data_IF_038535513299
#
_entry.id   IF_038535513299
#
_cell.length_a   1.000
_cell.length_b   1.000
_cell.length_c   1.000
_cell.angle_alpha   90.00
_cell.angle_beta   90.00
_cell.angle_gamma   90.00
#
_symmetry.space_group_name_H-M   'P 1'
#
loop_
_entity.id
_entity.type
_entity.pdbx_description
1 polymer ?
#
# COMPACT_ATOMS: atom_id res chain seq x y z
N UNK A 1 9.92 -7.83 -27.54
CA UNK A 1 8.85 -8.39 -27.07
C UNK A 1 9.14 -7.78 -25.24
N UNK A 2 8.05 -7.83 -24.71
CA UNK A 2 8.18 -7.95 -23.23
C UNK A 2 8.70 -9.22 -22.52
N UNK A 3 9.28 -9.37 -21.79
CA UNK A 3 9.21 -10.73 -21.14
C UNK A 3 8.35 -10.61 -20.26
N UNK A 4 7.93 -12.50 -20.11
CA UNK A 4 7.13 -12.86 -18.68
C UNK A 4 6.96 -12.06 -17.78
N UNK A 5 8.28 -12.11 -17.23
CA UNK A 5 8.92 -11.17 -15.86
C UNK A 5 8.10 -10.00 -16.08
N UNK A 6 7.98 -9.16 -16.82
CA UNK A 6 8.23 -7.78 -16.98
C UNK A 6 6.63 -7.58 -17.19
N UNK A 7 6.02 -8.93 -18.07
CA UNK A 7 4.11 -8.84 -17.58
C UNK A 7 4.07 -8.85 -16.50
N UNK A 8 4.80 -10.18 -15.39
CA UNK A 8 3.53 -10.23 -14.10
C UNK A 8 3.96 -9.00 -13.59
N UNK A 9 5.30 -8.18 -13.35
CA UNK A 9 5.52 -7.01 -12.81
C UNK A 9 4.27 -5.95 -13.12
N UNK A 10 3.87 -6.25 -14.57
CA UNK A 10 3.01 -5.14 -14.62
C UNK A 10 1.64 -5.34 -13.83
N UNK A 11 1.20 -6.50 -14.17
CA UNK A 11 -0.24 -7.13 -13.89
C UNK A 11 -0.21 -6.66 -12.67
N UNK A 12 1.01 -6.99 -11.50
CA UNK A 12 0.83 -7.12 -10.07
C UNK A 12 1.19 -5.27 -9.65
N UNK A 13 1.58 -4.64 -10.09
CA UNK A 13 1.64 -3.02 -9.92
C UNK A 13 0.12 -2.67 -10.20
N UNK A 14 -0.49 -3.28 -11.29
CA UNK A 14 -2.04 -2.87 -12.07
C UNK A 14 -3.16 -3.10 -10.63
N UNK A 15 -2.97 -4.60 -10.15
CA UNK A 15 -3.73 -5.00 -8.43
C UNK A 15 -3.50 -4.56 -7.60
N UNK A 16 -2.06 -3.89 -7.32
CA UNK A 16 -2.13 -2.97 -5.98
C UNK A 16 -2.51 -1.79 -6.67
N UNK A 17 -2.41 -1.07 -7.52
CA UNK A 17 -3.37 0.18 -7.77
C UNK A 17 -5.34 -0.41 -7.72
N UNK A 18 -5.37 -1.40 -7.84
CA UNK A 18 -6.67 -1.40 -8.15
C UNK A 18 -7.33 -1.21 -6.58
N UNK A 19 -6.32 -2.40 -5.63
CA UNK A 19 -6.86 -2.71 -4.37
C UNK A 19 -6.44 -1.21 -3.40
N UNK A 20 -6.07 -0.30 -4.19
CA UNK A 20 -4.90 1.27 -3.05
C UNK A 20 -6.44 2.25 -3.89
N UNK A 21 -7.48 2.07 -4.94
CA UNK A 21 -8.24 2.89 -5.46
C UNK A 21 -9.45 2.29 -4.43
N UNK A 22 -10.31 0.80 -3.94
CA UNK A 22 -11.18 0.56 -3.80
C UNK A 22 -10.63 0.66 -2.04
N UNK A 23 -9.63 0.92 -1.69
CA UNK A 23 -9.59 1.41 -0.47
C UNK A 23 -10.08 2.94 0.11
N UNK A 24 -9.39 3.48 -1.03
CA UNK A 24 -9.63 4.82 -1.47
C UNK A 24 -11.31 5.10 -1.46
N UNK A 25 -12.38 4.49 -1.98
CA UNK A 25 -13.64 4.14 -2.37
C UNK A 25 -13.90 4.22 -1.34
N UNK A 26 -13.45 3.13 -0.58
CA UNK A 26 -14.33 2.63 0.79
C UNK A 26 -14.29 3.53 2.11
N UNK A 27 -13.02 4.26 2.21
CA UNK A 27 -12.55 5.23 3.32
C UNK A 27 -13.46 6.47 2.99
N UNK A 28 -13.34 7.13 1.48
CA UNK A 28 -14.46 8.39 1.27
C UNK A 28 -15.56 8.46 1.09
N UNK A 29 -15.92 7.30 1.35
CA UNK A 29 -17.88 6.37 1.70
C UNK A 29 -17.83 6.83 3.05
N UNK A 30 -17.17 6.24 3.74
CA UNK A 30 -17.22 6.61 5.68
C UNK A 30 -17.06 7.82 5.69
N UNK A 31 -16.54 9.28 5.19
CA UNK A 31 -16.12 10.10 5.66
C UNK A 31 -17.61 10.44 5.30
N UNK A 32 -18.20 10.46 4.06
CA UNK A 32 -19.50 11.21 3.46
C UNK A 32 -20.87 10.75 4.33
N UNK A 33 -20.63 9.05 4.59
CA UNK A 33 -21.98 8.28 6.00
C UNK A 33 -21.55 9.32 6.95
N UNK A 34 -20.41 9.80 7.31
CA UNK A 34 -20.26 10.20 8.57
C UNK A 34 -20.41 11.82 8.66
N UNK A 35 -21.17 12.15 7.63
CA UNK A 35 -20.69 13.75 7.32
C UNK A 35 -22.40 13.66 7.48
N UNK A 36 -23.47 12.84 7.26
CA UNK A 36 -24.65 12.86 6.90
C UNK A 36 -25.36 13.22 8.53
N UNK A 37 -26.24 14.53 8.75
CA UNK A 37 -26.29 15.22 9.87
C UNK A 37 -26.69 14.53 10.83
N UNK A 38 -27.32 13.20 10.67
CA UNK A 38 -27.87 12.22 11.76
C UNK A 38 -26.68 11.42 12.98
N UNK A 39 -25.40 11.78 11.79
CA UNK A 39 -24.67 11.07 12.42
C UNK A 39 -23.51 11.77 13.05
N UNK A 40 -22.95 13.03 12.32
CA UNK A 40 -21.99 13.64 12.77
C UNK A 40 -22.34 14.41 14.46
N UNK A 41 -23.91 14.62 14.62
CA UNK A 41 -24.31 14.77 15.99
C UNK A 41 -24.06 13.68 17.14
N UNK A 42 -23.96 12.48 16.64
CA UNK A 42 -23.69 11.54 17.72
C UNK A 42 -22.21 10.87 17.58
N UNK A 43 -21.20 11.55 16.51
CA UNK A 43 -20.23 11.09 16.62
C UNK A 43 -19.18 11.66 17.49
N UNK A 44 -18.47 11.08 18.47
CA UNK A 44 -17.27 11.59 19.26
C UNK A 44 -16.56 12.46 19.21
N UNK A 45 -16.22 13.75 19.46
CA UNK A 45 -15.34 14.51 19.22
C UNK A 45 -14.08 14.48 19.80
N UNK A 46 -14.29 13.25 20.87
CA UNK A 46 -12.75 12.49 21.06
C UNK A 46 -12.62 11.35 20.34
N UNK A 47 -13.05 11.10 19.13
CA UNK A 47 -12.78 10.28 18.29
C UNK A 47 -11.87 10.31 17.20
N UNK A 48 -10.56 9.80 17.18
CA UNK A 48 -9.07 9.99 16.33
C UNK A 48 -9.60 10.02 15.00
N UNK A 49 -9.46 10.92 14.40
CA UNK A 49 -9.95 10.94 12.80
C UNK A 49 -8.83 10.56 12.27
N UNK A 50 -7.54 10.28 13.15
CA UNK A 50 -6.02 9.66 12.84
C UNK A 50 -6.48 8.20 11.62
N UNK A 51 -7.10 7.51 12.20
CA UNK A 51 -7.43 6.14 11.60
C UNK A 51 -7.58 6.12 9.99
N UNK A 52 -9.13 7.04 9.44
CA UNK A 52 -9.11 7.62 8.41
C UNK A 52 -8.33 8.33 7.61
N UNK A 53 -7.44 8.97 8.23
CA UNK A 53 -6.32 10.17 7.78
C UNK A 53 -5.25 9.03 7.41
N UNK A 54 -4.77 8.17 8.01
CA UNK A 54 -3.93 6.87 7.86
C UNK A 54 -4.34 5.78 6.97
N UNK A 55 -5.86 5.60 6.43
CA UNK A 55 -6.24 5.23 5.72
C UNK A 55 -6.25 5.41 4.09
N UNK A 56 -6.61 6.72 4.57
CA UNK A 56 -6.41 7.49 2.96
C UNK A 56 -5.07 7.22 2.33
N UNK A 57 -3.73 7.76 3.13
CA UNK A 57 -2.51 7.61 2.66
C UNK A 57 -2.07 6.66 1.50
N UNK A 58 -2.20 5.19 2.08
CA UNK A 58 -2.00 4.08 1.50
C UNK A 58 -3.61 4.09 0.04
N UNK A 59 -4.33 4.44 0.18
CA UNK A 59 -5.65 4.94 -1.26
C UNK A 59 -4.94 5.49 -2.22
N UNK A 60 -4.45 7.05 -1.62
CA UNK A 60 -4.16 8.19 -2.94
C UNK A 60 -3.21 8.24 -2.79
N UNK A 61 -1.69 7.23 -2.07
CA UNK A 61 -0.37 6.93 -2.42
C UNK A 61 -0.42 5.89 -3.23
N UNK A 62 -1.06 4.92 -2.99
CA UNK A 62 -0.58 3.30 -4.12
C UNK A 62 -1.49 3.90 -5.40
N UNK A 63 -2.11 4.89 -5.71
CA UNK A 63 -2.43 5.13 -7.14
C UNK A 63 -1.55 5.91 -7.68
N UNK A 64 -0.84 7.26 -7.28
CA UNK A 64 0.31 7.53 -7.26
C UNK A 64 1.59 6.73 -7.71
N UNK A 65 1.78 5.87 -6.86
CA UNK A 65 2.84 4.92 -6.80
C UNK A 65 2.59 4.07 -7.96
N UNK A 66 1.68 3.53 -8.69
CA UNK A 66 1.20 3.05 -9.58
C UNK A 66 1.69 3.44 -10.41
N UNK A 67 1.36 4.51 -11.19
CA UNK A 67 1.63 5.56 -12.15
C UNK A 67 2.76 5.85 -12.69
N UNK A 68 3.63 6.59 -11.12
CA UNK A 68 5.15 6.46 -10.86
C UNK A 68 5.86 5.72 -11.59
N UNK A 69 5.87 3.94 -10.76
CA UNK A 69 6.19 2.86 -11.22
C UNK A 69 6.20 2.84 -12.58
N UNK A 70 4.70 2.41 -13.45
CA UNK A 70 4.58 2.54 -14.49
C UNK A 70 5.81 3.69 -15.84
N UNK A 71 5.76 4.70 -14.54
CA UNK A 71 6.61 5.89 -16.19
C UNK A 71 8.14 5.73 -15.43
N UNK A 72 8.67 5.37 -14.77
CA UNK A 72 10.34 5.06 -13.86
C UNK A 72 10.19 4.08 -14.86
N UNK A 73 9.83 2.53 -15.02
CA UNK A 73 9.73 1.63 -16.23
C UNK A 73 9.91 1.62 -17.50
N UNK A 74 8.54 2.42 -18.16
CA UNK A 74 8.61 3.08 -19.19
C UNK A 74 10.19 3.87 -19.74
N UNK A 75 10.58 4.78 -18.96
CA UNK A 75 12.05 5.59 -18.79
C UNK A 75 13.26 4.81 -18.46
N UNK A 76 12.57 3.71 -18.38
CA UNK A 76 14.20 2.35 -17.72
C UNK A 76 14.47 1.95 -19.21
N UNK A 77 15.32 2.30 -19.72
CA UNK A 77 16.14 2.29 -21.24
C UNK A 77 16.26 0.74 -21.38
N UNK A 78 15.82 0.06 -22.52
CA UNK A 78 16.43 -1.11 -22.99
C UNK A 78 17.71 -1.22 -23.83
N UNK A 79 18.15 -2.08 -23.03
CA UNK A 79 19.13 -2.57 -23.85
C UNK A 79 21.02 -2.26 -23.85
N UNK A 80 21.23 -0.79 -24.09
CA UNK A 80 22.27 -0.44 -24.31
C UNK A 80 23.29 0.23 -22.90
N UNK A 81 24.38 -0.39 -22.72
CA UNK A 81 25.38 -0.72 -21.10
C UNK A 81 25.96 0.49 -21.24
N UNK A 82 25.58 1.14 -20.18
CA UNK A 82 25.89 1.76 -19.60
C UNK A 82 25.96 2.58 -17.80
N UNK A 83 27.36 2.83 -17.00
CA UNK A 83 26.75 2.73 -16.15
C UNK A 83 25.66 4.02 -14.62
N UNK A 84 24.73 4.25 -15.59
CA UNK A 84 23.80 4.86 -15.11
C UNK A 84 22.65 4.23 -15.26
N UNK A 85 22.80 3.09 -15.85
CA UNK A 85 21.52 2.22 -15.77
C UNK A 85 21.61 1.44 -14.34
N UNK A 86 22.98 1.48 -13.45
CA UNK A 86 22.89 0.71 -12.41
C UNK A 86 22.24 1.85 -11.09
N UNK A 87 22.24 2.56 -11.49
CA UNK A 87 21.65 3.83 -10.59
C UNK A 87 20.18 3.50 -10.70
N UNK A 88 19.59 3.80 -11.52
CA UNK A 88 18.14 3.87 -12.20
C UNK A 88 17.31 2.53 -11.56
N UNK A 89 18.19 1.12 -11.69
CA UNK A 89 17.65 0.36 -11.47
C UNK A 89 17.80 -0.16 -9.73
N UNK A 90 18.39 0.77 -9.09
CA UNK A 90 18.37 0.36 -7.45
C UNK A 90 17.50 1.75 -7.21
N UNK A 91 17.26 3.06 -7.76
CA UNK A 91 15.83 4.04 -7.51
C UNK A 91 14.25 3.30 -7.69
N UNK A 92 14.53 2.23 -8.93
CA UNK A 92 13.51 1.55 -9.23
C UNK A 92 13.14 0.20 -7.95
N UNK A 93 14.32 0.06 -7.43
CA UNK A 93 14.24 -1.41 -6.24
C UNK A 93 13.40 -0.48 -4.90
N UNK A 94 14.40 0.98 -4.43
CA UNK A 94 13.66 1.43 -3.43
C UNK A 94 12.58 1.85 -3.29
N UNK A 95 12.30 2.38 -4.69
CA UNK A 95 11.17 3.36 -5.13
C UNK A 95 10.03 1.71 -4.66
N UNK A 96 10.12 0.78 -4.89
CA UNK A 96 8.85 -0.53 -4.77
C UNK A 96 8.91 -0.91 -3.29
N UNK A 97 10.63 -1.09 -2.95
CA UNK A 97 10.43 -1.23 -1.27
C UNK A 97 10.26 -0.34 -0.27
N UNK A 98 10.55 1.21 -0.25
CA UNK A 98 9.65 2.29 0.39
C UNK A 98 7.81 2.27 0.33
N UNK A 99 7.62 2.44 -0.87
CA UNK A 99 6.89 3.00 -1.83
C UNK A 99 5.65 2.14 -1.15
N UNK A 100 5.59 1.08 -2.71
CA UNK A 100 4.62 0.08 -2.94
C UNK A 100 4.55 -0.90 -2.01
N UNK A 101 5.49 -1.18 -0.89
CA UNK A 101 5.44 -2.21 0.33
C UNK A 101 5.65 -1.65 1.77
N UNK A 102 6.40 -0.49 1.74
CA UNK A 102 6.94 0.32 2.96
C UNK A 102 5.47 0.47 3.57
N UNK A 103 5.06 1.75 2.57
CA UNK A 103 3.96 2.33 2.85
C UNK A 103 2.72 1.83 3.36
N UNK A 104 2.14 0.87 2.65
CA UNK A 104 0.83 -0.40 3.31
C UNK A 104 1.33 -0.79 4.10
N UNK A 105 2.81 -1.54 4.69
CA UNK A 105 3.06 -1.97 6.21
C UNK A 105 2.96 -1.05 7.11
N UNK A 106 3.50 0.39 6.77
CA UNK A 106 3.36 1.63 8.59
C UNK A 106 1.86 1.49 8.37
N UNK A 107 1.45 1.99 7.47
CA UNK A 107 0.00 2.06 7.40
C UNK A 107 -0.69 0.86 8.43
N UNK A 108 -0.70 -0.25 7.74
CA UNK A 108 -0.90 -1.33 8.83
C UNK A 108 -0.76 -2.08 10.13
N UNK A 109 0.47 -1.41 10.62
CA UNK A 109 1.14 -1.98 12.17
C UNK A 109 0.48 -0.13 12.30
N UNK A 110 0.21 0.82 12.21
CA UNK A 110 -0.56 1.84 13.12
C UNK A 110 -1.74 1.38 13.25
N UNK A 111 -2.18 1.18 11.75
CA UNK A 111 -3.66 0.61 12.26
C UNK A 111 -4.15 -0.32 13.09
N UNK A 112 -3.47 -1.33 13.31
CA UNK A 112 -3.91 -2.65 14.37
C UNK A 112 -3.24 -2.05 16.43
N UNK A 113 -2.09 -1.15 16.00
CA UNK A 113 -1.77 -0.88 16.98
C UNK A 113 -2.49 0.50 17.95
N UNK A 114 -3.52 0.85 16.85
CA UNK A 114 -3.93 2.11 17.64
C UNK A 114 -5.41 0.94 17.81
N UNK A 115 -5.77 -0.07 17.45
CA UNK A 115 -7.13 -0.77 17.11
C UNK A 115 -6.75 -1.16 18.42
N UNK A 116 -5.70 -2.12 19.03
CA UNK A 116 -5.56 -2.69 20.09
C UNK A 116 -5.43 -2.06 21.12
N UNK A 117 -4.95 -1.02 20.99
CA UNK A 117 -4.75 0.28 21.94
C UNK A 117 -6.14 0.91 22.43
N UNK A 118 -7.30 0.88 21.54
CA UNK A 118 -8.68 1.52 21.88
C UNK A 118 -9.36 0.16 22.70
N UNK A 119 -9.35 -1.14 21.96
CA UNK A 119 -9.86 -2.03 23.12
C UNK A 119 -9.16 -2.35 24.87
N UNK A 120 -7.68 -1.76 24.93
CA UNK A 120 -7.54 -2.01 25.96
C UNK A 120 -7.74 -0.68 26.59
N UNK A 121 -8.31 0.53 26.12
CA UNK A 121 -8.56 1.92 26.56
C UNK A 121 -10.19 1.96 27.04
N UNK A 122 -10.76 1.63 25.99
CA UNK A 122 -12.09 1.21 26.62
C UNK A 122 -12.60 0.30 27.46
N UNK A 123 -11.53 -1.01 27.85
CA UNK A 123 -11.98 -1.79 29.25
C UNK A 123 -10.93 -0.86 30.29
N UNK A 124 -10.25 0.40 30.60
CA UNK A 124 -9.95 0.86 31.49
C UNK A 124 -10.81 1.91 31.92
N UNK A 125 -11.32 2.72 31.28
CA UNK A 125 -11.92 4.09 31.29
C UNK A 125 -13.29 4.40 31.53
N UNK A 126 -14.24 4.51 32.75
CA UNK A 126 -15.40 4.33 32.64
C UNK A 126 -15.92 5.68 32.10
N UNK A 127 -15.45 6.40 31.35
CA UNK A 127 -15.64 7.94 31.49
C UNK A 127 -15.01 8.59 29.98
N UNK A 128 -14.04 8.09 29.40
CA UNK A 128 -13.38 8.61 28.73
C UNK A 128 -12.42 7.80 27.54
N UNK A 129 -12.58 6.70 27.07
CA UNK A 129 -11.63 5.68 26.60
C UNK A 129 -11.61 6.42 25.35
N UNK A 130 -10.06 5.76 25.53
CA UNK A 130 -9.46 6.32 24.04
C UNK A 130 -10.54 5.10 22.46
N UNK A 131 -11.23 6.18 21.50
CA UNK A 131 -11.75 5.34 20.63
C UNK A 131 -11.35 6.20 19.68
N UNK A 132 -11.25 4.96 17.92
CA UNK A 132 -10.79 5.21 17.13
C UNK A 132 -12.67 4.74 16.12
N UNK A 133 -12.43 5.31 15.00
CA UNK A 133 -13.19 5.60 14.11
C UNK A 133 -14.08 4.14 13.85
N UNK A 134 -13.43 3.44 13.64
CA UNK A 134 -14.16 1.83 13.86
C UNK A 134 -14.72 1.52 15.16
N UNK A 135 -13.91 1.63 16.01
CA UNK A 135 -14.36 0.94 17.30
C UNK A 135 -15.61 1.60 17.87
N UNK A 136 -15.73 2.85 17.53
CA UNK A 136 -16.68 3.70 17.55
C UNK A 136 -18.37 2.93 16.81
N UNK A 137 -17.97 2.99 15.65
CA UNK A 137 -18.35 2.80 14.21
C UNK A 137 -19.30 1.47 14.76
N UNK A 138 -18.74 0.49 14.84
CA UNK A 138 -19.10 -0.77 15.07
C UNK A 138 -19.99 -0.89 17.01
N UNK A 139 -19.47 -0.34 17.65
CA UNK A 139 -20.34 -0.14 19.12
C UNK A 139 -21.26 0.93 18.77
N UNK A 140 -21.91 1.79 17.77
CA UNK A 140 -22.87 2.11 17.35
C UNK A 140 -23.70 0.95 16.77
N UNK A 141 -23.11 0.52 15.70
CA UNK A 141 -23.61 -0.37 14.91
C UNK A 141 -24.34 -1.27 15.85
N UNK A 142 -23.85 -2.14 16.77
CA UNK A 142 -24.09 -2.99 18.26
C UNK A 142 -25.92 -2.07 18.71
N UNK A 143 -25.22 -0.77 18.97
CA UNK A 143 -26.75 -0.28 19.44
C UNK A 143 -27.88 0.20 18.51
N UNK A 144 -27.55 -0.25 17.27
CA UNK A 144 -28.74 0.37 16.45
C UNK A 144 -28.62 1.53 15.55
N UNK A 145 -27.53 2.15 16.00
CA UNK A 145 -27.23 3.62 15.57
C UNK A 145 -27.15 3.57 13.70
N UNK A 146 -28.29 3.59 12.83
CA UNK A 146 -28.82 3.97 11.34
C UNK A 146 -27.12 2.99 10.42
N UNK A 147 -26.45 4.41 9.98
CA UNK A 147 -25.25 3.81 8.94
C UNK A 147 -24.01 2.95 9.97
N UNK A 148 -24.16 3.09 11.22
CA UNK A 148 -22.76 3.24 11.86
C UNK A 148 -22.65 1.90 11.19
N UNK A 149 -23.21 0.67 10.97
CA UNK A 149 -22.99 -0.84 10.73
C UNK A 149 -22.54 -0.84 9.37
N UNK A 150 -23.19 0.26 8.68
CA UNK A 150 -22.19 0.49 7.19
C UNK A 150 -20.55 1.52 7.24
N UNK A 151 -20.20 2.18 8.40
CA UNK A 151 -19.12 2.50 8.63
C UNK A 151 -18.26 1.80 9.13
N UNK A 152 -18.36 1.05 9.98
CA UNK A 152 -17.65 -0.54 10.57
C UNK A 152 -17.33 -0.82 9.66
N UNK A 153 -18.08 -1.67 8.69
CA UNK A 153 -17.73 -2.47 7.65
C UNK A 153 -16.83 -1.95 6.69
N UNK A 154 -16.95 -0.96 6.21
CA UNK A 154 -15.95 -0.74 5.61
C UNK A 154 -15.04 -0.27 5.68
N UNK A 155 -14.70 0.54 7.12
CA UNK A 155 -13.19 0.57 7.71
C UNK A 155 -13.11 -0.74 7.59
N UNK A 156 -13.25 -1.49 8.28
CA UNK A 156 -12.88 -2.61 8.87
C UNK A 156 -12.40 -3.16 7.19
N UNK A 157 -12.66 -3.38 6.39
CA UNK A 157 -12.59 -3.97 4.64
C UNK A 157 -11.57 -3.27 4.32
N UNK A 158 -11.40 -2.23 4.37
CA UNK A 158 -10.46 -1.09 3.97
C UNK A 158 -8.93 -1.66 4.77
N UNK A 159 -8.97 -1.63 5.93
CA UNK A 159 -7.99 -2.62 6.75
C UNK A 159 -7.64 -3.75 6.25
N UNK A 160 -8.56 -4.78 6.07
CA UNK A 160 -8.21 -6.04 5.86
C UNK A 160 -7.56 -5.92 4.45
N UNK A 161 -8.30 -5.42 3.20
CA UNK A 161 -7.60 -5.09 1.91
C UNK A 161 -6.41 -4.48 1.95
N UNK A 162 -5.49 -3.76 3.04
CA UNK A 162 -4.15 -3.65 3.08
C UNK A 162 -3.35 -5.28 2.70
N UNK A 163 -4.02 -6.09 3.86
CA UNK A 163 -2.64 -7.39 4.09
C UNK A 163 -2.63 -7.76 2.65
N UNK A 164 -4.05 -8.03 1.64
CA UNK A 164 -3.71 -8.36 0.37
C UNK A 164 -2.77 -7.60 -0.32
N UNK A 165 -2.50 -6.45 -0.45
CA UNK A 165 -2.47 -5.42 -0.97
C UNK A 165 -0.69 -5.64 -0.58
N UNK A 166 -0.09 -5.84 0.47
CA UNK A 166 1.32 -6.04 0.98
C UNK A 166 1.56 -7.32 0.36
N UNK A 167 0.90 -8.43 0.31
CA UNK A 167 1.16 -9.64 0.13
C UNK A 167 1.79 -9.57 -1.22
N UNK A 168 0.94 -8.68 -2.38
CA UNK A 168 1.16 -8.62 -3.68
C UNK A 168 2.48 -7.85 -4.38
N UNK A 169 2.16 -6.66 -2.81
CA UNK A 169 3.68 -5.72 -3.33
C UNK A 169 4.91 -6.30 -2.64
N UNK A 170 4.56 -7.35 -2.11
CA UNK A 170 6.39 -8.05 -1.22
C UNK A 170 6.70 -9.60 -2.62
N UNK A 171 5.64 -9.69 -3.40
CA UNK A 171 5.86 -10.69 -4.43
C UNK A 171 6.53 -10.08 -5.61
N UNK A 172 5.73 -8.59 -5.66
CA UNK A 172 6.71 -7.57 -6.88
C UNK A 172 8.15 -7.53 -6.55
N UNK A 173 8.14 -6.76 -5.23
CA UNK A 173 9.59 -6.71 -5.09
C UNK A 173 10.48 -7.89 -5.07
N UNK A 174 10.27 -8.99 -4.77
CA UNK A 174 10.65 -10.11 -4.85
C UNK A 174 11.22 -10.07 -6.70
N UNK A 175 9.93 -10.34 -7.43
CA UNK A 175 10.45 -10.41 -8.62
C UNK A 175 11.43 -8.97 -9.47
N UNK A 176 11.22 -7.95 -8.72
CA UNK A 176 12.10 -6.85 -9.13
C UNK A 176 13.25 -7.19 -8.97
N UNK A 177 13.56 -8.12 -7.64
CA UNK A 177 15.20 -8.01 -7.48
C UNK A 177 15.43 -9.43 -7.98
N UNK A 178 14.80 -10.62 -8.36
CA UNK A 178 15.04 -11.46 -9.37
C UNK A 178 15.32 -11.11 -10.75
N UNK A 179 14.92 -10.51 -11.21
CA UNK A 179 14.95 -9.83 -12.83
C UNK A 179 16.11 -9.18 -12.76
N UNK A 180 16.76 -8.26 -11.77
CA UNK A 180 18.10 -7.52 -11.42
C UNK A 180 19.20 -8.48 -11.54
N UNK A 181 19.00 -9.32 -10.16
CA UNK A 181 19.84 -10.38 -10.40
C UNK A 181 20.18 -10.76 -11.46
N UNK A 182 19.45 -11.40 -12.52
CA UNK A 182 19.19 -11.96 -13.63
C UNK A 182 20.43 -11.36 -14.87
N UNK A 183 19.64 -9.93 -14.81
CA UNK A 183 20.50 -8.82 -15.53
C UNK A 183 21.58 -8.98 -15.35
N UNK A 184 22.15 -8.78 -14.16
CA UNK A 184 23.44 -8.60 -13.56
C UNK A 184 24.46 -9.73 -13.88
N UNK A 185 23.83 -11.12 -14.10
CA UNK A 185 24.73 -12.25 -13.83
C UNK A 185 24.78 -12.40 -15.26
N UNK A 186 23.54 -11.69 -16.98
CA UNK A 186 23.75 -11.95 -17.93
C UNK A 186 24.97 -11.20 -18.62
N UNK A 187 25.10 -9.42 -17.40
CA UNK A 187 25.69 -8.28 -17.75
C UNK A 187 27.77 -8.79 -17.81
N UNK A 188 27.86 -9.96 -16.56
CA UNK A 188 29.27 -10.48 -16.42
C UNK A 188 29.59 -11.77 -17.01
N UNK A 189 28.73 -12.38 -17.37
CA UNK A 189 28.93 -13.35 -18.60
C UNK A 189 29.33 -12.78 -20.11
N UNK A 190 28.59 -11.63 -20.05
CA UNK A 190 29.21 -11.08 -21.94
C UNK A 190 30.67 -9.88 -21.68
N UNK A 191 30.73 -9.66 -20.46
CA UNK A 191 31.95 -8.90 -20.24
C UNK A 191 32.90 -9.96 -20.25
N UNK A 192 32.84 -11.59 -19.60
CA UNK A 192 33.72 -12.27 -19.18
C UNK A 192 34.29 -12.82 -20.93
N UNK A 193 33.37 -12.90 -21.66
CA UNK A 193 33.85 -13.38 -23.29
C UNK A 193 34.58 -12.58 -23.94
N UNK A 194 34.27 -11.45 -24.04
CA UNK A 194 35.45 -9.68 -24.25
C UNK A 194 36.65 -9.86 -24.11
N UNK A 195 36.59 -10.14 -23.07
CA UNK A 195 38.04 -9.96 -22.75
C UNK A 195 39.02 -11.63 -22.37
N UNK A 196 38.16 -12.24 -22.48
CA UNK A 196 38.88 -13.79 -23.29
C UNK A 196 39.31 -13.61 -25.10
N UNK A 197 38.81 -12.49 -25.38
CA UNK A 197 39.15 -12.57 -26.98
C UNK A 197 40.00 -11.99 -27.44
N UNK A 198 40.63 -10.89 -26.70
CA UNK A 198 41.72 -10.04 -26.93
C UNK A 198 43.52 -10.57 -26.86
N UNK A 199 43.21 -11.58 -26.21
CA UNK A 199 44.69 -12.45 -26.34
C UNK A 199 44.90 -13.29 -27.60
N UNK A 200 45.01 -12.75 -28.96
CA UNK A 200 45.30 -13.33 -30.23
C UNK A 200 46.38 -12.45 -30.57
#
# INVERSE_FOLDING_TARGET
>A
MPSKTTIAIHILNLVVGILSIAILSLVARSVILTDTSSISAIYPANAKGTGRGLLFWPGVGGIVDMLLFMFLWYLTPSTNAQPKKRTAFWNGILFVASFIFGRPLIVLIYVFVELNGAQKGQTMASDGGYVTTETWACAASNKGVGKAGSICSEIRTARYLLIPGLGFAAVMLGLVIYKRVQLSRESRAVGRSEVGSTKV
#
